data_IF_178974678619
#
_entry.id   IF_178974678619
#
_cell.length_a   1.000
_cell.length_b   1.000
_cell.length_c   1.000
_cell.angle_alpha   90.00
_cell.angle_beta   90.00
_cell.angle_gamma   90.00
#
_symmetry.space_group_name_H-M   'P 1'
#
loop_
_entity.id
_entity.type
_entity.pdbx_description
1 polymer ?
#
# COMPACT_ATOMS: atom_id res chain seq x y z
N UNK A 1 -5.36 9.97 -28.28
CA UNK A 1 -5.30 9.31 -27.97
C UNK A 1 -4.23 8.72 -26.99
N UNK A 2 -4.86 9.74 -25.52
CA UNK A 2 -3.67 9.39 -24.26
C UNK A 2 -3.19 8.39 -23.51
N UNK A 3 -2.08 7.81 -23.27
CA UNK A 3 -1.93 6.28 -22.87
C UNK A 3 -2.04 6.35 -21.17
N UNK A 4 -3.12 5.90 -20.92
CA UNK A 4 -3.58 5.80 -19.36
C UNK A 4 -2.96 5.09 -18.86
N UNK A 5 -1.54 5.80 -18.25
CA UNK A 5 -1.07 4.97 -17.33
C UNK A 5 -0.96 4.27 -16.32
N UNK A 6 -1.46 2.97 -16.31
CA UNK A 6 -1.89 2.05 -14.82
C UNK A 6 -1.07 1.78 -13.99
N UNK A 7 -1.43 2.34 -13.33
CA UNK A 7 0.14 1.70 -11.95
C UNK A 7 -1.17 1.73 -10.82
N UNK A 8 -0.54 0.63 -9.79
CA UNK A 8 -0.52 0.13 -8.33
C UNK A 8 -2.26 0.36 -7.74
N UNK A 9 -2.91 1.13 -8.37
CA UNK A 9 -4.13 1.85 -7.68
C UNK A 9 -5.18 2.61 -8.62
N UNK A 10 -5.01 1.77 -9.79
CA UNK A 10 -5.95 2.06 -10.93
C UNK A 10 -5.91 3.46 -12.00
N UNK A 11 -5.17 4.58 -11.21
CA UNK A 11 -5.44 6.05 -11.93
C UNK A 11 -4.06 6.62 -10.52
N UNK A 12 -2.71 7.07 -11.66
CA UNK A 12 -2.39 8.02 -11.27
C UNK A 12 -3.09 9.38 -11.49
N UNK A 13 -3.83 9.66 -10.43
CA UNK A 13 -4.28 10.90 -10.08
C UNK A 13 -3.22 12.59 -9.65
N UNK A 14 -3.70 13.21 -9.79
CA UNK A 14 -2.50 13.71 -9.18
C UNK A 14 -2.95 14.16 -7.45
N UNK A 15 -3.84 13.96 -6.76
CA UNK A 15 -3.90 13.29 -5.57
C UNK A 15 -3.30 12.16 -5.10
N UNK A 16 -3.02 11.33 -5.82
CA UNK A 16 -2.10 10.18 -5.90
C UNK A 16 -1.16 10.77 -5.58
N UNK A 17 -0.51 11.32 -6.37
CA UNK A 17 0.83 11.82 -6.79
C UNK A 17 1.42 12.35 -5.15
N UNK A 18 0.95 13.67 -4.72
CA UNK A 18 0.63 14.24 -4.00
C UNK A 18 1.20 13.23 -2.38
N UNK A 19 -0.41 12.57 -2.52
CA UNK A 19 0.36 12.01 -1.14
C UNK A 19 1.14 10.89 -1.02
N UNK A 20 1.46 10.31 -2.07
CA UNK A 20 3.08 9.84 -2.44
C UNK A 20 4.22 10.44 -1.40
N UNK A 21 4.22 11.90 -1.97
CA UNK A 21 5.40 12.68 -1.63
C UNK A 21 4.97 13.24 -0.53
N UNK A 22 3.80 13.51 0.15
CA UNK A 22 3.38 13.58 1.41
C UNK A 22 4.51 12.81 2.81
N UNK A 23 3.35 11.04 2.36
CA UNK A 23 4.00 10.54 3.11
C UNK A 23 5.77 9.82 3.00
N UNK A 24 6.32 10.02 2.33
CA UNK A 24 7.44 10.24 1.59
C UNK A 24 8.58 10.94 2.69
N UNK A 25 8.04 12.18 2.75
CA UNK A 25 8.27 13.79 2.97
C UNK A 25 8.47 13.62 4.56
N UNK A 26 7.11 12.82 5.27
CA UNK A 26 6.66 12.30 6.66
C UNK A 26 7.86 11.09 7.36
N UNK A 27 7.81 10.16 6.25
CA UNK A 27 8.53 9.70 6.95
C UNK A 27 10.26 9.86 6.97
N UNK A 28 10.51 10.62 5.84
CA UNK A 28 12.20 10.61 5.80
C UNK A 28 11.95 11.94 7.13
N UNK A 29 11.10 12.46 6.90
CA UNK A 29 11.61 13.41 8.63
C UNK A 29 11.61 13.49 9.94
N UNK A 30 10.39 12.24 10.14
CA UNK A 30 10.47 11.26 11.76
C UNK A 30 11.47 11.07 11.76
N UNK A 31 11.38 10.87 13.23
CA UNK A 31 12.50 10.62 14.33
C UNK A 31 12.51 9.17 14.45
N UNK A 32 11.72 7.96 14.17
CA UNK A 32 11.36 6.65 14.13
C UNK A 32 12.71 6.22 13.18
N UNK A 33 13.39 4.90 13.70
CA UNK A 33 13.86 4.13 12.99
C UNK A 33 13.08 3.35 11.88
N UNK A 34 14.82 2.96 10.88
CA UNK A 34 14.01 2.19 9.31
C UNK A 34 12.68 1.29 10.19
N UNK A 35 12.57 -0.06 11.28
CA UNK A 35 12.24 -0.91 11.67
C UNK A 35 10.56 0.05 11.91
N UNK A 36 10.40 0.74 12.98
CA UNK A 36 9.16 1.48 13.17
C UNK A 36 8.51 1.97 12.03
N UNK A 37 9.57 2.74 11.21
CA UNK A 37 8.45 3.51 9.84
C UNK A 37 7.91 2.12 9.30
N UNK A 38 8.61 1.16 8.62
CA UNK A 38 7.94 -0.11 8.24
C UNK A 38 6.88 -0.92 9.30
N UNK A 39 6.71 -0.64 10.40
CA UNK A 39 5.82 -1.37 11.08
C UNK A 39 4.34 -0.32 10.88
N UNK A 40 5.18 1.15 10.86
CA UNK A 40 3.84 2.25 10.88
C UNK A 40 3.28 2.02 9.18
N UNK A 41 4.21 1.86 8.35
CA UNK A 41 3.46 1.75 6.76
C UNK A 41 2.61 0.39 6.79
N UNK A 42 3.03 -0.67 7.40
CA UNK A 42 2.21 -1.89 7.37
C UNK A 42 1.18 -1.54 8.14
N UNK A 43 1.19 -1.01 9.42
CA UNK A 43 0.06 -0.90 10.24
C UNK A 43 -1.19 0.05 9.07
N UNK A 44 -0.92 1.14 8.58
CA UNK A 44 -1.87 2.00 7.61
C UNK A 44 -2.24 0.89 6.60
N UNK A 45 -1.42 0.18 6.13
CA UNK A 45 -2.21 -0.78 4.78
C UNK A 45 -2.71 -2.04 5.07
N UNK A 46 -2.87 -2.16 7.14
CA UNK A 46 -3.92 -2.84 7.47
C UNK A 46 -4.86 -2.15 7.53
N UNK A 47 -4.84 -0.84 7.95
CA UNK A 47 -6.61 0.11 7.86
C UNK A 47 -7.13 0.26 6.47
N UNK A 48 -6.59 0.36 5.83
CA UNK A 48 -6.39 0.86 4.25
C UNK A 48 -7.44 -0.49 3.90
N UNK A 49 -7.11 -1.60 3.76
CA UNK A 49 -7.68 -3.01 3.88
C UNK A 49 -9.04 -3.33 4.32
N UNK A 50 -8.64 -2.67 5.82
CA UNK A 50 -10.01 -2.89 6.75
C UNK A 50 -11.29 -1.77 6.06
N UNK A 51 -10.93 -0.90 5.29
CA UNK A 51 -11.67 0.40 4.92
C UNK A 51 -12.46 -0.20 3.89
N UNK A 52 -11.55 -0.79 3.05
CA UNK A 52 -11.60 -0.77 1.54
C UNK A 52 -12.91 -2.24 1.84
N UNK A 53 -12.71 -2.85 3.01
CA UNK A 53 -13.58 -4.61 2.91
C UNK A 53 -12.84 -5.60 2.09
N UNK A 54 -11.62 -4.89 1.92
CA UNK A 54 -10.57 -6.17 1.15
C UNK A 54 -9.86 -6.67 1.77
N UNK A 55 -9.26 -7.89 1.32
CA UNK A 55 -8.11 -8.91 2.49
C UNK A 55 -6.63 -8.52 1.61
N UNK A 56 -6.76 -8.43 0.39
CA UNK A 56 -5.77 -8.08 -0.68
C UNK A 56 -5.58 -7.05 -1.18
N UNK A 57 -4.58 -6.61 -2.05
CA UNK A 57 -4.17 -5.66 -2.98
C UNK A 57 -3.20 -6.52 -3.94
N UNK A 58 -2.80 -5.84 -5.06
CA UNK A 58 -2.25 -6.37 -6.49
C UNK A 58 -1.85 -5.27 -6.73
N UNK A 59 -0.45 -5.41 -7.55
CA UNK A 59 0.17 -4.37 -7.99
C UNK A 59 1.40 -4.84 -8.76
N UNK A 60 0.99 -4.53 -10.41
CA UNK A 60 2.06 -4.80 -11.42
C UNK A 60 3.14 -4.00 -11.05
N UNK A 61 4.11 -4.52 -11.16
CA UNK A 61 5.67 -4.21 -11.12
C UNK A 61 6.06 -4.00 -12.69
N UNK A 62 7.05 -3.01 -12.64
CA UNK A 62 7.65 -2.62 -14.06
C UNK A 62 8.30 -3.62 -14.79
N UNK A 63 8.81 -4.74 -14.19
CA UNK A 63 9.20 -6.31 -14.59
C UNK A 63 8.52 -6.99 -15.65
N UNK A 64 6.89 -6.56 -15.23
CA UNK A 64 5.49 -7.40 -16.08
C UNK A 64 4.99 -8.62 -14.59
N UNK A 65 5.90 -8.40 -13.50
CA UNK A 65 5.34 -9.43 -12.40
C UNK A 65 4.42 -8.80 -11.80
N UNK A 66 3.59 -9.36 -11.01
CA UNK A 66 2.92 -9.37 -10.09
C UNK A 66 2.74 -9.52 -8.78
N UNK A 67 3.01 -7.91 -7.96
CA UNK A 67 3.11 -8.25 -6.16
C UNK A 67 1.34 -8.32 -5.62
N UNK A 68 1.82 -9.41 -4.82
CA UNK A 68 -0.09 -9.24 -4.09
C UNK A 68 0.78 -9.22 -2.47
N UNK A 69 -0.33 -8.34 -1.74
CA UNK A 69 -0.39 -8.12 -0.55
C UNK A 69 -1.38 -8.90 -0.21
N UNK A 70 -1.54 -10.03 0.66
CA UNK A 70 -2.44 -10.14 1.17
C UNK A 70 -2.30 -10.50 2.84
N UNK A 71 -3.84 -10.07 3.50
CA UNK A 71 -3.79 -9.94 5.00
C UNK A 71 -4.01 -11.52 5.21
N UNK A 72 -3.45 -12.11 5.79
CA UNK A 72 -3.65 -13.43 5.86
C UNK A 72 -4.96 -13.85 7.29
N UNK A 73 -5.97 -14.37 7.08
CA UNK A 73 -6.86 -14.65 7.99
C UNK A 73 -5.88 -15.79 8.92
N UNK A 74 -5.79 -15.39 10.47
CA UNK A 74 -5.88 -16.33 11.03
C UNK A 74 -6.48 -17.47 11.00
N UNK A 75 -6.56 -18.81 11.19
CA UNK A 75 -7.16 -19.95 11.03
C UNK A 75 -7.99 -20.02 12.02
N UNK A 76 -8.65 -19.33 12.33
CA UNK A 76 -10.10 -19.84 13.70
C UNK A 76 -10.23 -20.76 13.68
N UNK A 77 -9.23 -21.69 14.94
CA UNK A 77 -9.45 -23.25 15.11
C UNK A 77 -10.74 -22.68 16.42
N UNK A 78 -12.06 -23.26 16.04
CA UNK A 78 -13.14 -23.40 16.21
C UNK A 78 -12.80 -24.06 16.93
N UNK A 79 -12.73 -24.62 18.43
CA UNK A 79 -12.85 -25.71 19.93
C UNK A 79 -14.53 -25.51 19.67
#
# INVERSE_FOLDING_TARGET
MEKESRTLFGHKTPAMEQLVDQLEQALRDSPLVPEEKLALLMRICILLFRANKTDSAEMKVSDGRMLKLTLEKLPTTSH
#
